data_IF_749401060569
#
_entry.id   IF_749401060569
#
_cell.length_a   1.000
_cell.length_b   1.000
_cell.length_c   1.000
_cell.angle_alpha   90.00
_cell.angle_beta   90.00
_cell.angle_gamma   90.00
#
_symmetry.space_group_name_H-M   'P 1'
#
loop_
_entity.id
_entity.type
_entity.pdbx_description
1 polymer ?
#
# COMPACT_ATOMS: atom_id res chain seq x y z
N UNK A 1 26.26 -3.87 18.83
CA UNK A 1 25.67 -4.05 17.41
C UNK A 1 24.05 -3.92 17.12
N UNK A 2 23.58 -3.02 16.35
CA UNK A 2 21.79 -2.95 16.03
C UNK A 2 21.93 -3.13 14.17
N UNK A 3 21.21 -3.96 13.94
CA UNK A 3 20.49 -4.25 12.52
C UNK A 3 19.23 -4.05 12.01
N UNK A 4 19.13 -3.55 11.24
CA UNK A 4 17.58 -2.57 10.54
C UNK A 4 17.45 -3.30 9.40
N UNK A 5 16.13 -4.23 9.33
CA UNK A 5 15.73 -4.76 8.34
C UNK A 5 14.18 -3.73 7.99
N UNK A 6 14.05 -3.25 6.72
CA UNK A 6 12.95 -2.72 6.36
C UNK A 6 12.05 -3.70 6.18
N UNK A 7 10.86 -3.56 6.14
CA UNK A 7 10.14 -3.93 5.96
C UNK A 7 8.88 -3.44 5.14
N UNK A 8 8.41 -3.93 3.86
CA UNK A 8 7.51 -3.13 2.82
C UNK A 8 6.62 -4.56 2.97
N UNK A 9 5.48 -4.06 3.26
CA UNK A 9 4.06 -5.04 2.63
C UNK A 9 3.15 -4.71 1.10
N UNK A 10 2.21 -5.05 1.27
CA UNK A 10 2.16 -5.36 -0.56
C UNK A 10 0.80 -4.29 -0.31
N UNK A 11 0.32 -4.13 0.75
CA UNK A 11 -0.76 -2.50 0.25
C UNK A 11 0.40 -1.41 0.93
N UNK A 12 0.96 -1.10 0.24
CA UNK A 12 2.35 0.25 0.25
C UNK A 12 2.44 0.38 1.70
N UNK A 13 2.48 -0.58 2.51
CA UNK A 13 2.74 -1.03 3.96
C UNK A 13 4.68 -0.24 4.41
N UNK A 14 4.72 0.27 5.19
CA UNK A 14 6.29 0.26 5.32
C UNK A 14 6.98 0.42 6.67
N UNK A 15 7.91 -0.16 6.79
CA UNK A 15 8.26 -0.27 8.72
C UNK A 15 9.77 -0.92 8.42
N UNK A 16 10.16 -0.95 9.96
CA UNK A 16 11.48 -1.53 10.06
C UNK A 16 11.37 -2.41 11.86
N UNK A 17 12.29 -3.81 11.49
CA UNK A 17 12.40 -4.84 12.29
C UNK A 17 13.91 -4.20 12.44
N UNK A 18 14.16 -4.04 13.99
CA UNK A 18 14.88 -3.24 14.90
C UNK A 18 15.81 -4.57 15.71
N UNK A 19 16.74 -5.19 15.65
CA UNK A 19 17.10 -6.32 16.26
C UNK A 19 18.77 -5.20 17.17
N UNK A 20 18.72 -5.03 18.48
CA UNK A 20 20.04 -4.72 19.18
C UNK A 20 20.58 -5.75 20.20
N UNK A 21 21.41 -6.42 19.73
CA UNK A 21 22.40 -6.82 20.20
C UNK A 21 23.29 -5.93 21.38
N UNK A 22 23.93 -6.01 22.33
CA UNK A 22 24.70 -5.76 23.51
C UNK A 22 25.36 -6.93 23.48
N UNK A 23 26.74 -6.70 22.68
CA UNK A 23 27.81 -7.87 22.93
C UNK A 23 29.00 -7.16 22.50
N UNK A 24 30.00 -7.53 23.55
CA UNK A 24 31.77 -6.82 23.80
C UNK A 24 32.51 -7.61 22.82
N UNK A 25 32.67 -8.71 22.46
CA UNK A 25 33.39 -9.44 21.80
C UNK A 25 33.14 -9.91 20.65
N UNK A 26 34.26 -10.01 19.87
CA UNK A 26 34.58 -9.69 18.35
C UNK A 26 34.20 -11.14 17.47
N UNK A 27 34.83 -12.48 18.46
CA UNK A 27 33.82 -13.78 17.76
C UNK A 27 32.62 -13.78 18.18
N UNK A 28 31.42 -12.88 19.14
CA UNK A 28 30.23 -13.04 19.03
C UNK A 28 29.76 -12.82 17.86
N UNK A 29 30.09 -11.31 17.50
CA UNK A 29 29.26 -10.18 15.90
C UNK A 29 29.44 -11.12 14.66
N UNK A 30 30.86 -12.15 14.41
CA UNK A 30 31.03 -13.04 13.67
C UNK A 30 30.06 -14.20 13.61
N UNK A 31 29.58 -14.34 14.71
CA UNK A 31 28.44 -15.56 15.18
C UNK A 31 27.58 -15.06 14.42
N UNK A 32 27.05 -13.75 15.12
CA UNK A 32 25.88 -13.35 14.56
C UNK A 32 25.57 -12.91 13.26
N UNK A 33 26.55 -12.45 12.26
CA UNK A 33 26.99 -12.06 11.31
C UNK A 33 26.41 -13.25 10.64
N UNK A 34 26.82 -14.43 10.85
CA UNK A 34 26.45 -15.68 9.90
C UNK A 34 25.46 -16.25 9.86
N UNK A 35 24.52 -15.82 11.16
CA UNK A 35 23.33 -16.08 11.27
C UNK A 35 22.12 -15.20 11.46
N UNK A 36 22.62 -14.00 10.74
CA UNK A 36 21.88 -12.65 10.20
C UNK A 36 21.13 -13.26 8.71
N UNK A 37 21.71 -13.98 8.03
CA UNK A 37 21.29 -14.31 6.41
C UNK A 37 19.76 -14.72 6.83
N UNK A 38 20.05 -15.94 7.83
CA UNK A 38 18.94 -16.83 8.61
C UNK A 38 17.15 -15.77 9.13
N UNK A 39 18.39 -14.74 9.35
CA UNK A 39 17.04 -13.73 10.12
C UNK A 39 16.33 -12.82 8.93
N UNK A 40 16.50 -13.01 7.57
CA UNK A 40 15.66 -12.60 6.81
C UNK A 40 14.40 -13.33 6.56
N UNK A 41 14.27 -14.98 6.73
CA UNK A 41 13.34 -15.29 6.83
C UNK A 41 12.43 -14.87 8.30
N UNK A 42 13.00 -14.89 9.00
CA UNK A 42 12.44 -14.10 10.03
C UNK A 42 11.63 -12.93 9.80
N UNK A 43 12.16 -11.95 9.36
CA UNK A 43 11.45 -10.80 9.17
C UNK A 43 10.34 -10.82 7.71
N UNK A 44 10.18 -11.79 6.99
CA UNK A 44 9.34 -12.16 6.02
C UNK A 44 7.95 -13.20 7.11
N UNK A 45 8.55 -13.90 7.57
CA UNK A 45 6.94 -14.26 8.38
C UNK A 45 7.02 -12.88 9.12
N UNK A 46 7.26 -12.44 9.91
CA UNK A 46 7.02 -11.10 10.26
C UNK A 46 5.95 -10.39 9.82
N UNK A 47 6.21 -10.32 8.73
CA UNK A 47 5.65 -9.22 7.44
C UNK A 47 3.98 -9.81 6.92
N UNK A 48 4.50 -11.36 6.61
CA UNK A 48 2.98 -11.91 6.59
C UNK A 48 2.10 -12.66 7.89
N UNK A 49 2.65 -12.25 8.92
CA UNK A 49 1.94 -12.59 9.66
C UNK A 49 1.16 -11.33 10.17
N UNK A 50 1.74 -10.09 9.71
CA UNK A 50 1.09 -8.87 10.39
C UNK A 50 0.15 -8.57 9.47
N UNK A 51 0.62 -8.15 8.15
CA UNK A 51 -0.14 -9.05 6.82
C UNK A 51 -1.48 -9.55 7.45
N UNK A 52 -1.61 -10.68 7.81
CA UNK A 52 -2.68 -11.49 8.25
C UNK A 52 -3.68 -11.15 9.34
N UNK A 53 -3.32 -10.44 10.53
CA UNK A 53 -3.59 -9.55 11.14
C UNK A 53 -4.33 -8.22 10.67
N UNK A 54 -3.55 -7.58 9.98
CA UNK A 54 -4.25 -6.24 9.60
C UNK A 54 -5.55 -6.62 8.61
N UNK A 55 -5.66 -7.74 7.80
CA UNK A 55 -6.53 -8.30 6.73
C UNK A 55 -7.88 -8.09 6.96
N UNK A 56 -8.11 -8.10 8.75
CA UNK A 56 -9.13 -7.98 9.32
C UNK A 56 -9.77 -6.87 9.55
N UNK A 57 -9.20 -5.75 9.10
CA UNK A 57 -9.53 -4.44 8.74
C UNK A 57 -10.28 -4.39 7.65
N UNK A 58 -11.57 -4.30 7.82
CA UNK A 58 -12.64 -4.02 6.06
C UNK A 58 -11.77 -3.17 4.92
N UNK A 59 -11.58 -4.34 4.40
CA UNK A 59 -10.89 -3.93 3.03
C UNK A 59 -11.43 -2.86 2.07
N UNK A 60 -11.40 -1.76 1.88
CA UNK A 60 -12.43 -0.64 0.82
C UNK A 60 -11.45 -1.31 -0.54
N UNK A 61 -12.40 -2.05 -1.06
CA UNK A 61 -12.47 -2.14 -2.63
C UNK A 61 -12.79 -1.64 -3.81
N UNK A 62 -12.17 -1.40 -4.21
CA UNK A 62 -12.44 -0.33 -5.44
C UNK A 62 -13.14 -1.36 -7.12
N UNK A 63 -14.28 -1.24 -7.71
CA UNK A 63 -14.75 -2.08 -8.57
C UNK A 63 -14.12 -1.78 -9.57
N UNK A 64 -13.47 -2.74 -10.74
CA UNK A 64 -12.92 -2.84 -12.06
C UNK A 64 -13.17 -0.94 -12.38
N UNK A 65 -14.33 -0.78 -12.90
CA UNK A 65 -14.96 0.29 -13.29
C UNK A 65 -14.91 1.59 -12.76
N UNK A 66 -14.51 1.65 -11.15
CA UNK A 66 -14.33 2.31 -10.31
C UNK A 66 -12.13 3.20 -10.44
N UNK A 67 -11.51 2.42 -10.86
CA UNK A 67 -10.23 1.83 -10.70
C UNK A 67 -9.75 2.16 -12.33
N UNK A 68 -10.61 1.83 -13.16
CA UNK A 68 -10.00 2.71 -14.62
C UNK A 68 -10.35 3.82 -14.57
N UNK A 69 -11.70 4.55 -14.33
CA UNK A 69 -11.81 6.13 -14.16
C UNK A 69 -11.02 6.80 -13.25
N UNK A 70 -10.53 6.09 -11.53
CA UNK A 70 -9.46 6.90 -11.22
C UNK A 70 -8.04 6.43 -12.03
N UNK A 71 -7.87 5.69 -12.74
CA UNK A 71 -6.64 5.65 -12.99
C UNK A 71 -6.24 6.70 -14.33
N UNK A 72 -7.14 7.20 -15.34
CA UNK A 72 -7.18 8.11 -15.85
C UNK A 72 -7.48 9.24 -15.24
N UNK A 73 -7.80 9.72 -14.39
CA UNK A 73 -7.70 10.79 -13.52
C UNK A 73 -6.36 10.79 -13.00
N UNK A 74 -6.02 9.64 -12.36
CA UNK A 74 -4.55 9.91 -12.12
C UNK A 74 -3.67 10.73 -13.21
N UNK A 75 -4.06 10.11 -14.59
CA UNK A 75 -2.86 10.41 -15.78
C UNK A 75 -3.41 11.52 -16.10
N UNK A 76 -4.12 12.77 -15.33
CA UNK A 76 -4.98 13.90 -15.51
C UNK A 76 -5.53 14.15 -16.69
N UNK A 77 -6.51 13.15 -16.78
CA UNK A 77 -7.82 13.42 -17.76
C UNK A 77 -8.65 14.12 -16.95
N UNK A 78 -9.13 14.84 -17.77
CA UNK A 78 -10.87 15.53 -17.05
C UNK A 78 -11.86 14.92 -17.28
N UNK A 79 -12.82 14.67 -16.77
CA UNK A 79 -14.00 14.17 -16.49
C UNK A 79 -14.89 14.39 -17.65
N UNK A 80 -15.04 14.99 -18.50
CA UNK A 80 -15.24 14.92 -20.21
C UNK A 80 -14.32 13.79 -21.08
N UNK A 81 -12.53 13.97 -20.94
CA UNK A 81 -11.70 13.43 -21.35
C UNK A 81 -12.23 11.88 -21.02
N UNK A 82 -11.92 11.58 -20.02
CA UNK A 82 -12.50 9.87 -19.29
C UNK A 82 -13.70 9.38 -20.09
N UNK A 83 -14.97 10.33 -19.77
CA UNK A 83 -16.41 9.92 -20.23
C UNK A 83 -15.62 9.58 -21.70
N UNK A 84 -15.14 10.10 -22.69
CA UNK A 84 -14.91 9.74 -24.11
C UNK A 84 -13.73 8.73 -24.03
N UNK A 85 -13.24 8.16 -23.00
CA UNK A 85 -12.49 7.15 -23.42
C UNK A 85 -13.47 5.81 -23.00
N UNK A 86 -13.90 6.28 -22.08
CA UNK A 86 -14.70 5.18 -21.75
C UNK A 86 -16.51 4.76 -22.13
N UNK A 87 -16.47 5.55 -22.98
CA UNK A 87 -17.78 5.55 -23.84
C UNK A 87 -19.30 5.90 -22.88
N UNK A 88 -19.54 6.66 -22.06
CA UNK A 88 -20.35 6.97 -21.53
C UNK A 88 -20.11 8.57 -21.28
N UNK A 89 -21.18 8.80 -20.30
CA UNK A 89 -21.48 10.42 -19.95
C UNK A 89 -20.50 10.74 -18.67
N UNK A 90 -20.62 12.24 -18.67
CA UNK A 90 -19.91 12.69 -17.56
C UNK A 90 -20.42 12.47 -16.62
N UNK A 91 -21.64 12.69 -16.23
CA UNK A 91 -22.65 12.50 -14.94
C UNK A 91 -22.27 11.31 -14.25
N UNK A 92 -22.34 10.12 -15.53
CA UNK A 92 -21.83 8.52 -14.32
C UNK A 92 -20.57 8.66 -14.09
N UNK A 93 -19.31 9.45 -15.02
CA UNK A 93 -18.37 9.34 -14.26
C UNK A 93 -18.40 10.12 -12.99
N UNK A 94 -18.57 11.12 -12.80
CA UNK A 94 -19.26 11.75 -11.55
C UNK A 94 -19.67 11.55 -10.32
N UNK A 95 -20.71 10.29 -10.89
CA UNK A 95 -21.08 9.15 -10.17
C UNK A 95 -20.39 8.35 -9.55
N UNK A 96 -19.72 7.92 -10.18
CA UNK A 96 -18.30 6.62 -10.11
C UNK A 96 -17.11 7.61 -8.68
N UNK A 97 -16.84 9.01 -9.10
CA UNK A 97 -16.28 9.41 -8.28
C UNK A 97 -17.25 9.69 -7.09
N UNK A 98 -18.36 9.84 -6.88
CA UNK A 98 -18.96 9.73 -5.61
C UNK A 98 -19.41 8.55 -4.83
N UNK A 99 -19.10 7.78 -5.41
CA UNK A 99 -19.26 6.54 -4.81
C UNK A 99 -17.67 6.25 -4.28
N UNK A 100 -16.45 6.33 -4.87
CA UNK A 100 -15.45 6.45 -4.79
C UNK A 100 -15.14 7.12 -3.43
N UNK A 101 -15.37 8.34 -3.38
CA UNK A 101 -15.94 9.08 -2.06
C UNK A 101 -16.14 8.83 -0.94
N UNK A 102 -17.34 8.10 -1.01
CA UNK A 102 -17.90 7.70 -0.06
C UNK A 102 -16.90 6.37 0.65
N UNK A 103 -16.70 5.11 -0.48
CA UNK A 103 -15.94 4.30 0.24
C UNK A 103 -14.92 4.74 0.77
N UNK A 104 -14.12 5.94 0.58
CA UNK A 104 -12.61 6.35 1.17
C UNK A 104 -13.04 7.49 2.25
N UNK A 105 -14.32 7.79 2.29
CA UNK A 105 -14.57 8.66 3.77
C UNK A 105 -14.14 9.62 2.95
N UNK A 106 -13.81 10.54 2.01
CA UNK A 106 -13.50 11.76 1.39
C UNK A 106 -14.45 12.51 0.66
N UNK A 107 -14.23 14.13 0.67
CA UNK A 107 -15.05 14.91 0.20
C UNK A 107 -14.12 15.31 -1.02
N UNK A 108 -12.67 15.30 -1.05
CA UNK A 108 -12.23 15.33 -2.48
C UNK A 108 -11.62 14.10 -3.49
N UNK A 109 -11.71 14.51 -4.53
CA UNK A 109 -11.22 13.64 -5.39
C UNK A 109 -10.05 13.09 -5.28
N UNK A 110 -8.79 14.23 -5.45
CA UNK A 110 -7.44 14.13 -5.24
C UNK A 110 -7.34 13.25 -4.23
N UNK A 111 -8.08 13.26 -2.60
CA UNK A 111 -8.27 12.73 -1.44
C UNK A 111 -8.27 11.78 -1.45
N UNK A 112 -9.23 11.32 -2.72
CA UNK A 112 -9.77 9.55 -2.37
C UNK A 112 -8.63 9.40 -3.02
N UNK A 113 -8.09 9.40 -4.22
CA UNK A 113 -7.31 8.61 -4.92
C UNK A 113 -6.17 8.37 -4.40
N UNK A 114 -5.80 9.69 -3.40
CA UNK A 114 -4.78 9.36 -2.23
C UNK A 114 -4.70 7.96 -1.25
N UNK A 115 -5.91 8.27 -0.86
CA UNK A 115 -5.70 7.08 -0.66
C UNK A 115 -5.89 5.93 -0.68
N UNK A 116 -6.79 5.78 -2.35
CA UNK A 116 -6.91 4.48 -2.70
C UNK A 116 -5.32 3.97 -3.26
N UNK A 117 -4.22 4.85 -3.46
CA UNK A 117 -3.03 5.19 -3.36
C UNK A 117 -2.44 3.81 -2.23
N UNK A 118 -2.22 4.70 -1.46
CA UNK A 118 -2.57 4.26 0.47
C UNK A 118 -2.48 3.01 0.32
N UNK A 119 -3.59 2.48 0.21
CA UNK A 119 -4.86 1.26 0.29
C UNK A 119 -4.19 0.15 -0.68
N UNK A 120 -3.46 0.40 -1.60
CA UNK A 120 -2.91 -0.77 -3.20
C UNK A 120 -4.11 -0.91 -3.95
N UNK A 121 -5.08 -0.36 -3.51
CA UNK A 121 -6.02 -0.39 -4.94
C UNK A 121 -5.99 0.46 -6.16
N UNK A 122 -5.03 1.56 -6.28
CA UNK A 122 -4.39 2.15 -7.35
C UNK A 122 -3.12 1.98 -7.26
N UNK A 123 -2.38 2.19 -8.49
CA UNK A 123 -0.85 2.40 -8.83
C UNK A 123 -0.67 3.71 -9.19
N UNK A 124 0.38 4.03 -8.90
CA UNK A 124 1.11 5.57 -9.84
C UNK A 124 1.23 4.69 -11.13
#
# INVERSE_FOLDING_TARGET
MVYLFPLHGINNEFGSLMLSFHCHESDYINKINKYIDRSVALRDAIVHYFHILKCKRNTITLSNREKEICSWYLMGKTTWEISKIINCSESNVNFHFKKVRQKFNTNSRSAAIIKAIQTGQLTL
#
